data_IF_959772890450
#
_entry.id   IF_959772890450
#
_cell.length_a   1.000
_cell.length_b   1.000
_cell.length_c   1.000
_cell.angle_alpha   90.00
_cell.angle_beta   90.00
_cell.angle_gamma   90.00
#
_symmetry.space_group_name_H-M   'P 1'
#
loop_
_entity.id
_entity.type
_entity.pdbx_description
1 polymer ?
#
# COMPACT_ATOMS: atom_id res chain seq x y z
N UNK A 1 14.33 2.63 4.24
CA UNK A 1 12.89 2.03 3.89
C UNK A 1 12.59 2.27 2.74
N UNK A 2 12.68 0.97 2.05
CA UNK A 2 12.48 0.65 0.49
C UNK A 2 10.60 0.39 -0.15
N UNK A 3 10.49 1.47 -0.94
CA UNK A 3 9.06 1.30 -1.36
C UNK A 3 8.67 0.59 -2.98
N UNK A 4 7.73 0.36 -3.16
CA UNK A 4 7.80 0.02 -4.86
C UNK A 4 5.96 0.03 -5.04
N UNK A 5 5.63 0.57 -6.01
CA UNK A 5 4.56 0.60 -6.97
C UNK A 5 4.29 -1.01 -6.71
N UNK A 6 2.94 -1.33 -6.63
CA UNK A 6 2.40 -2.95 -7.03
C UNK A 6 1.07 -2.54 -7.51
N UNK A 7 0.53 -3.60 -8.74
CA UNK A 7 -0.64 -3.48 -9.15
C UNK A 7 -1.36 -4.98 -8.35
N UNK A 8 -2.63 -4.76 -8.14
CA UNK A 8 -3.57 -5.52 -7.31
C UNK A 8 -4.48 -5.42 -7.90
N UNK A 9 -5.10 -6.83 -8.49
CA UNK A 9 -6.82 -7.12 -8.66
C UNK A 9 -6.62 -6.90 -10.47
N UNK A 10 -8.20 -7.22 -10.54
CA UNK A 10 -8.35 -7.25 -11.87
C UNK A 10 -9.88 -6.60 -12.28
N UNK A 11 -9.42 -5.17 -12.97
CA UNK A 11 -8.90 -4.35 -13.47
C UNK A 11 -7.65 -3.81 -12.64
N UNK A 12 -6.75 -3.71 -12.64
CA UNK A 12 -5.19 -3.61 -11.99
C UNK A 12 -5.09 -1.91 -11.72
N UNK A 13 -4.89 -2.06 -9.80
CA UNK A 13 -4.97 -0.48 -8.98
C UNK A 13 -3.51 -0.49 -8.41
N UNK A 14 -2.86 0.61 -8.47
CA UNK A 14 -1.88 1.09 -8.41
C UNK A 14 -1.31 1.31 -7.01
N UNK A 15 -0.44 0.75 -6.31
CA UNK A 15 -0.55 0.99 -4.59
C UNK A 15 1.16 1.21 -4.29
N UNK A 16 1.70 2.00 -3.80
CA UNK A 16 3.07 2.66 -3.10
C UNK A 16 2.72 1.47 -1.86
N UNK A 17 4.03 0.73 -2.07
CA UNK A 17 3.68 -0.23 -0.42
C UNK A 17 5.34 -0.53 0.00
N UNK A 18 5.76 -0.91 1.50
CA UNK A 18 6.56 -0.67 1.85
C UNK A 18 7.16 -2.14 1.59
N UNK A 19 8.74 -2.50 1.49
CA UNK A 19 9.36 -3.77 1.13
C UNK A 19 9.78 -4.14 2.74
N UNK A 20 9.30 -5.09 2.77
CA UNK A 20 9.85 -5.08 4.88
C UNK A 20 9.82 -6.91 4.98
N UNK A 21 10.81 -7.65 5.09
CA UNK A 21 11.25 -8.56 4.84
C UNK A 21 11.38 -8.70 6.10
N UNK A 22 11.56 -8.16 7.44
CA UNK A 22 11.24 -8.49 8.88
C UNK A 22 9.25 -9.21 9.21
N UNK A 23 8.62 -8.77 8.61
CA UNK A 23 7.31 -9.64 8.55
C UNK A 23 7.08 -10.58 7.36
N UNK A 24 5.62 -11.61 7.19
CA UNK A 24 5.32 -12.47 6.72
C UNK A 24 3.73 -11.63 6.38
N UNK A 25 3.75 -10.54 6.19
CA UNK A 25 2.14 -9.63 6.10
C UNK A 25 2.00 -8.55 5.05
N UNK A 26 1.58 -9.24 3.83
CA UNK A 26 0.92 -8.18 2.36
C UNK A 26 -0.41 -7.28 2.75
N UNK A 27 -0.57 -6.23 2.81
CA UNK A 27 -1.64 -5.29 3.65
C UNK A 27 -1.76 -4.08 2.32
N UNK A 28 -2.73 -3.98 1.95
CA UNK A 28 -2.99 -2.46 1.53
C UNK A 28 -4.45 -2.03 2.16
N UNK A 29 -4.15 -0.79 2.58
CA UNK A 29 -5.80 0.09 2.66
C UNK A 29 -7.27 -0.16 1.76
N UNK A 30 -7.89 -0.90 2.29
CA UNK A 30 -9.38 -0.52 1.79
C UNK A 30 -10.03 -0.79 2.47
N UNK A 31 -11.14 0.07 2.25
CA UNK A 31 -12.93 0.82 2.76
C UNK A 31 -12.04 1.58 4.25
N UNK A 32 -11.14 1.87 4.59
CA UNK A 32 -10.24 2.41 5.39
C UNK A 32 -11.66 3.88 6.23
N UNK A 33 -12.03 3.76 7.30
CA UNK A 33 -12.41 4.47 7.87
C UNK A 33 -11.76 5.76 8.27
N UNK A 34 -10.36 5.31 9.50
CA UNK A 34 -9.54 6.05 9.77
C UNK A 34 -7.99 5.50 9.10
N UNK A 35 -7.80 6.10 8.21
CA UNK A 35 -6.19 5.79 7.77
C UNK A 35 -5.78 7.72 7.23
N UNK A 36 -4.59 7.31 6.99
CA UNK A 36 -3.97 8.68 7.06
C UNK A 36 -4.55 9.05 5.06
N UNK A 37 -5.00 10.31 4.88
CA UNK A 37 -5.17 10.43 3.34
C UNK A 37 -4.41 10.27 2.57
N UNK A 38 -4.71 9.39 1.04
CA UNK A 38 -4.46 9.22 -0.09
C UNK A 38 -3.00 10.25 -0.77
N UNK A 39 -3.78 11.23 -0.41
CA UNK A 39 -3.08 13.03 -0.91
C UNK A 39 -2.16 13.42 -0.42
N UNK A 40 -2.14 13.14 1.03
CA UNK A 40 -1.12 13.78 1.65
C UNK A 40 -0.09 13.57 1.81
N UNK A 41 1.12 14.32 0.87
CA UNK A 41 2.12 14.39 1.15
C UNK A 41 3.13 13.70 2.12
N UNK A 42 4.16 13.49 2.05
CA UNK A 42 4.91 12.45 2.74
C UNK A 42 5.85 13.45 3.25
#
# INVERSE_FOLDING_TARGET
LHYAMVEIGTPAVKFLVALDTGSDLFWVPCQCIQCANSTSPL
#
